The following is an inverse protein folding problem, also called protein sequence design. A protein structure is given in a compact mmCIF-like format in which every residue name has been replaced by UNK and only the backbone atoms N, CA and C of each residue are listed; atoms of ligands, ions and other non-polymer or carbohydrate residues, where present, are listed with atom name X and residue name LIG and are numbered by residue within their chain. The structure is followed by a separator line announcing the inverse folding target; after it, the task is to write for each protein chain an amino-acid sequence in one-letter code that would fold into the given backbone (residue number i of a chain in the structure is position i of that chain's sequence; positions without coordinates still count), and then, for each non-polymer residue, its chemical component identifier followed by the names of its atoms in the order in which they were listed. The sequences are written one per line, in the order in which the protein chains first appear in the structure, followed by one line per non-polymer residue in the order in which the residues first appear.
data_IF_224202344316
#
_entry.id   IF_224202344316
#
_cell.length_a   1.000
_cell.length_b   1.000
_cell.length_c   1.000
_cell.angle_alpha   90.00
_cell.angle_beta   90.00
_cell.angle_gamma   90.00
#
_symmetry.space_group_name_H-M   'P 1'
#
loop_
_entity.id
_entity.type
_entity.pdbx_description
1 polymer ?
#
# COMPACT_ATOMS: atom_id res chain seq x y z
N UNK A 1 -23.12 -15.04 -2.63
CA UNK A 1 -21.50 -15.18 -3.39
C UNK A 1 -21.88 -15.78 -4.84
N UNK A 2 -21.62 -15.66 -5.92
CA UNK A 2 -21.70 -16.79 -6.94
C UNK A 2 -21.10 -18.53 -6.91
N UNK A 3 -21.71 -18.81 -7.62
CA UNK A 3 -21.40 -20.79 -6.82
C UNK A 3 -19.79 -20.98 -7.75
N UNK A 4 -19.30 -20.50 -8.45
CA UNK A 4 -18.27 -20.45 -8.93
C UNK A 4 -16.83 -20.03 -7.74
N UNK A 5 -17.16 -18.70 -7.15
CA UNK A 5 -16.52 -18.20 -6.56
C UNK A 5 -16.58 -18.67 -4.55
N UNK A 6 -17.73 -19.30 -4.87
CA UNK A 6 -17.93 -20.37 -3.63
C UNK A 6 -16.96 -21.51 -3.93
N UNK A 7 -16.86 -22.11 -5.36
CA UNK A 7 -16.58 -23.25 -5.02
C UNK A 7 -15.06 -23.05 -4.71
N UNK A 8 -14.11 -22.10 -4.91
CA UNK A 8 -12.93 -21.46 -4.59
C UNK A 8 -12.57 -21.20 -3.38
N UNK A 9 -13.39 -21.43 -2.67
CA UNK A 9 -13.27 -21.08 -0.89
C UNK A 9 -12.56 -22.32 -0.21
N UNK A 10 -11.61 -22.26 0.94
CA UNK A 10 -11.29 -23.37 1.97
C UNK A 10 -12.53 -24.00 2.44
N UNK A 11 -12.28 -25.01 2.82
CA UNK A 11 -13.26 -25.95 3.07
C UNK A 11 -13.53 -25.57 4.60
N UNK A 12 -13.07 -24.55 5.27
CA UNK A 12 -13.06 -24.13 6.73
C UNK A 12 -14.16 -23.10 6.31
N UNK A 13 -13.90 -22.10 5.47
CA UNK A 13 -14.92 -20.78 4.85
C UNK A 13 -16.35 -21.58 4.35
N UNK A 14 -16.34 -22.77 3.78
CA UNK A 14 -17.39 -23.58 3.24
C UNK A 14 -18.22 -24.00 4.50
N UNK A 15 -17.68 -24.47 6.00
CA UNK A 15 -18.28 -24.46 6.59
C UNK A 15 -18.44 -23.88 7.83
N UNK A 16 -18.67 -22.34 7.55
CA UNK A 16 -19.08 -21.48 8.53
C UNK A 16 -18.05 -20.95 9.51
N UNK A 17 -17.34 -21.97 9.35
CA UNK A 17 -15.80 -20.69 10.15
C UNK A 17 -15.84 -19.23 9.89
N UNK A 18 -15.23 -18.45 11.23
CA UNK A 18 -15.42 -17.29 11.45
C UNK A 18 -14.19 -16.43 10.83
N UNK A 19 -14.10 -15.66 10.09
CA UNK A 19 -12.61 -14.60 9.51
C UNK A 19 -12.94 -13.47 10.77
N UNK A 20 -11.60 -13.44 11.11
CA UNK A 20 -10.77 -12.34 12.35
C UNK A 20 -10.67 -11.25 11.25
N UNK A 21 -11.64 -10.36 11.33
CA UNK A 21 -11.11 -8.85 11.06
C UNK A 21 -9.89 -8.15 11.98
N UNK A 22 -8.61 -7.90 11.64
CA UNK A 22 -7.80 -6.86 12.52
C UNK A 22 -7.86 -5.69 11.22
N UNK A 23 -7.91 -4.48 12.48
CA UNK A 23 -7.94 -2.93 12.05
C UNK A 23 -7.21 -2.54 12.61
N UNK A 24 -6.08 -1.91 11.52
CA UNK A 24 -5.31 -1.22 11.99
C UNK A 24 -5.57 0.68 11.46
N UNK A 25 -5.49 1.75 12.68
CA UNK A 25 -5.68 3.30 12.05
C UNK A 25 -4.55 3.72 12.39
N UNK A 26 -3.86 4.01 11.39
CA UNK A 26 -2.66 4.84 11.01
C UNK A 26 -3.11 6.31 10.43
N UNK A 27 -2.87 7.25 11.55
CA UNK A 27 -3.49 8.76 11.66
C UNK A 27 -2.31 9.81 11.03
N UNK A 28 -2.26 10.45 10.12
CA UNK A 28 -0.97 11.23 9.71
C UNK A 28 -1.49 12.62 9.48
N UNK A 29 -1.73 13.27 9.55
CA UNK A 29 -1.35 14.90 8.72
C UNK A 29 -0.14 15.64 7.82
N UNK A 30 -0.94 15.62 6.72
CA UNK A 30 0.28 15.97 5.78
C UNK A 30 0.58 18.03 5.39
N UNK A 31 -0.41 18.40 6.24
CA UNK A 31 -0.04 20.41 6.13
C UNK A 31 0.77 19.96 7.62
N UNK A 32 2.00 20.71 7.46
CA UNK A 32 3.10 20.94 8.39
C UNK A 32 2.50 22.63 9.31
N UNK A 33 1.82 23.76 8.72
CA UNK A 33 1.58 24.91 9.43
C UNK A 33 0.47 24.84 10.08
N UNK A 34 -0.80 23.90 9.65
CA UNK A 34 -2.09 23.84 10.43
C UNK A 34 -1.53 22.78 11.73
N UNK A 35 -0.55 22.47 11.82
CA UNK A 35 0.01 21.33 13.02
C UNK A 35 0.63 22.01 13.94
N UNK A 36 1.50 23.23 14.01
CA UNK A 36 1.76 24.00 14.71
C UNK A 36 0.37 24.54 15.58
N UNK A 37 -0.46 25.18 15.02
CA UNK A 37 -1.84 25.87 15.74
C UNK A 37 -2.71 24.37 16.70
N UNK A 38 -2.62 23.28 16.31
CA UNK A 38 -3.64 22.06 16.59
C UNK A 38 -2.15 21.41 17.75
N UNK A 39 -0.84 21.72 18.26
CA UNK A 39 0.21 21.16 18.39
C UNK A 39 0.06 20.99 20.37
N UNK A 40 -1.18 21.65 20.69
CA UNK A 40 -1.59 22.30 22.25
C UNK A 40 -2.87 20.83 22.33
N UNK A 41 -2.14 19.66 22.47
CA UNK A 41 -3.34 18.60 22.77
C UNK A 41 -3.53 17.52 21.66
N UNK A 42 -3.89 17.78 20.42
CA UNK A 42 -3.84 16.78 19.64
C UNK A 42 -2.60 15.53 18.97
N UNK A 43 -1.66 16.15 18.90
CA UNK A 43 -0.76 15.23 18.56
C UNK A 43 -0.34 13.83 19.46
N UNK A 44 -0.55 14.02 20.86
CA UNK A 44 -0.48 13.03 21.73
C UNK A 44 -1.52 11.85 21.44
N UNK A 45 -3.06 12.19 21.14
CA UNK A 45 -4.24 11.22 20.77
C UNK A 45 -3.77 10.42 19.38
N UNK A 46 -3.06 11.37 18.46
CA UNK A 46 -2.60 10.68 17.34
C UNK A 46 -1.35 9.78 17.49
N UNK A 47 -0.73 9.81 18.09
CA UNK A 47 0.35 9.36 19.06
C UNK A 47 0.12 7.71 19.41
N UNK A 48 -0.95 8.20 20.07
CA UNK A 48 -1.22 6.73 21.06
C UNK A 48 -2.06 6.30 19.94
N UNK A 49 -2.91 6.17 18.91
CA UNK A 49 -3.47 5.90 17.72
C UNK A 49 -2.55 4.89 17.01
N UNK A 50 -1.95 5.80 16.25
CA UNK A 50 -0.93 4.83 15.95
C UNK A 50 0.14 3.90 16.82
N UNK A 51 0.47 4.31 17.58
CA UNK A 51 1.49 3.43 18.37
C UNK A 51 0.35 1.98 18.76
N UNK A 52 -0.76 1.99 18.96
CA UNK A 52 -2.34 1.28 19.23
C UNK A 52 -1.79 0.22 18.05
N UNK A 53 -1.90 0.96 16.73
CA UNK A 53 -1.71 0.39 15.51
C UNK A 53 -1.16 -0.41 15.12
N UNK A 54 0.33 0.13 15.49
CA UNK A 54 1.91 -0.35 15.83
C UNK A 54 2.03 -1.74 16.07
N UNK A 55 0.99 -1.98 17.11
CA UNK A 55 1.13 -3.05 18.08
C UNK A 55 0.21 -4.23 17.20
N UNK A 56 -0.70 -3.62 16.61
CA UNK A 56 -1.43 -4.59 15.48
C UNK A 56 -1.23 -5.16 14.50
N UNK A 57 -0.38 -4.53 13.43
CA UNK A 57 0.30 -4.70 12.42
C UNK A 57 1.40 -5.25 13.13
N UNK A 58 2.50 -5.54 14.16
CA UNK A 58 3.54 -6.64 14.35
C UNK A 58 2.91 -7.26 15.21
N UNK A 59 1.63 -8.10 15.74
CA UNK A 59 0.62 -9.10 15.93
C UNK A 59 0.33 -10.28 14.55
N UNK A 60 -0.20 -9.01 13.77
CA UNK A 60 -0.73 -9.75 12.42
C UNK A 60 1.11 -9.93 11.46
N UNK A 61 1.83 -9.64 11.29
CA UNK A 61 2.75 -9.90 10.90
C UNK A 61 3.70 -10.86 10.61
N UNK A 62 3.84 -11.20 12.48
CA UNK A 62 4.83 -12.25 13.38
C UNK A 62 3.37 -13.54 12.58
N UNK A 63 2.47 -13.43 13.24
CA UNK A 63 1.42 -14.50 12.50
C UNK A 63 1.72 -14.98 10.92
N UNK A 64 1.22 -13.74 10.15
CA UNK A 64 1.33 -13.94 8.72
C UNK A 64 3.18 -14.70 8.64
N UNK A 65 3.94 -14.27 8.97
CA UNK A 65 5.41 -15.00 8.82
C UNK A 65 5.52 -16.71 9.19
N UNK A 66 5.09 -16.89 9.94
CA UNK A 66 4.45 -18.29 11.01
C UNK A 66 3.92 -19.22 9.72
N UNK A 67 2.47 -18.56 9.77
CA UNK A 67 1.69 -18.99 8.55
C UNK A 67 2.36 -19.17 7.72
N UNK A 68 2.88 -18.30 6.64
CA UNK A 68 4.00 -18.84 5.44
C UNK A 68 5.39 -19.66 5.95
N UNK A 69 5.63 -19.69 6.65
CA UNK A 69 6.47 -21.18 6.85
C UNK A 69 5.96 -22.27 7.25
N UNK A 70 4.88 -22.30 8.17
CA UNK A 70 3.87 -23.55 7.82
C UNK A 70 3.60 -24.09 6.73
N UNK A 71 3.12 -23.46 5.72
CA UNK A 71 2.37 -23.45 4.48
C UNK A 71 3.83 -24.18 3.68
N UNK A 72 4.99 -23.97 3.55
CA UNK A 72 6.30 -24.21 2.83
C UNK A 72 6.41 -25.55 3.49
N UNK A 73 6.30 -25.65 4.58
CA UNK A 73 6.85 -26.91 4.90
C UNK A 73 5.83 -27.91 4.26
N UNK A 74 4.13 -27.71 4.74
CA UNK A 74 3.27 -28.80 3.93
C UNK A 74 3.49 -29.15 2.71
N UNK A 75 3.42 -28.15 1.70
CA UNK A 75 3.74 -28.31 -0.01
C UNK A 75 5.04 -29.28 0.00
N UNK A 76 6.41 -29.07 0.95
CA UNK A 76 7.58 -30.17 0.41
C UNK A 76 7.55 -31.37 0.36
N UNK A 77 6.44 -31.81 2.17
CA UNK A 77 6.20 -33.26 2.21
C UNK A 77 4.76 -34.01 1.15
N UNK A 78 4.16 -32.87 0.99
CA UNK A 78 2.81 -33.49 -0.33
C UNK A 78 3.45 -34.17 -1.70
N UNK A 79 4.65 -33.57 -1.86
CA UNK A 79 5.24 -34.05 -3.24
C UNK A 79 6.34 -35.18 -2.93
N UNK A 80 6.39 -35.80 -1.61
CA UNK A 80 6.59 -36.95 -1.67
C UNK A 80 5.98 -38.49 -1.18
N UNK A 81 4.79 -37.86 -1.17
CA UNK A 81 3.59 -39.27 -0.84
C UNK A 81 2.65 -38.79 -2.12
N UNK A 82 2.84 -39.92 -3.01
CA UNK A 82 2.05 -40.22 -4.77
C UNK A 82 0.70 -40.49 -3.75
N UNK A 83 -0.50 -39.18 -3.42
CA UNK A 83 -1.92 -38.84 -3.32
C UNK A 83 -2.18 -37.40 -3.48
N UNK A 84 -2.73 -37.29 -4.72
CA UNK A 84 -2.76 -35.83 -5.18
C UNK A 84 -4.64 -35.96 -5.20
N UNK A 85 -5.16 -35.78 -3.85
CA UNK A 85 -6.39 -35.63 -3.50
C UNK A 85 -6.73 -34.49 -2.75
N UNK A 86 -5.88 -33.26 -2.89
CA UNK A 86 -6.37 -32.29 -2.55
C UNK A 86 -6.36 -30.77 -3.59
N UNK A 87 -7.14 -30.27 -3.61
CA UNK A 87 -6.92 -28.82 -4.41
C UNK A 87 -6.85 -27.78 -3.20
N UNK A 88 -5.68 -27.90 -2.42
CA UNK A 88 -5.30 -26.59 -1.59
C UNK A 88 -5.25 -25.46 -2.29
N UNK A 89 -6.16 -24.58 -1.67
CA UNK A 89 -6.50 -22.95 -1.62
C UNK A 89 -4.86 -22.08 -1.81
N UNK A 90 -4.19 -22.77 -2.89
CA UNK A 90 -2.70 -21.88 -2.75
C UNK A 90 -3.01 -20.45 -2.99
N UNK A 91 -2.85 -19.63 -1.72
CA UNK A 91 -2.83 -17.82 -1.97
C UNK A 91 -1.68 -18.23 -2.58
N UNK A 92 -1.54 -17.82 -3.86
CA UNK A 92 -0.75 -17.56 -5.40
C UNK A 92 -0.51 -15.76 -4.27
N UNK A 93 0.86 -16.28 -2.94
CA UNK A 93 1.68 -15.51 -2.99
C UNK A 93 2.27 -15.03 -4.31
N UNK A 94 2.49 -13.73 -4.89
CA UNK A 94 2.46 -12.92 -6.09
C UNK A 94 3.64 -13.37 -6.34
N UNK A 95 4.52 -14.21 -6.63
CA UNK A 95 5.74 -14.24 -6.76
C UNK A 95 6.11 -13.38 -8.13
N UNK A 96 5.74 -11.86 -8.03
CA UNK A 96 6.03 -10.94 -9.36
C UNK A 96 7.43 -10.88 -10.17
N UNK A 97 7.91 -12.08 -10.42
CA UNK A 97 9.34 -12.49 -11.34
C UNK A 97 9.19 -11.49 -12.06
N UNK A 98 9.82 -9.95 -11.61
CA UNK A 98 10.43 -9.46 -12.86
C UNK A 98 11.47 -9.99 -13.57
N UNK A 99 11.22 -10.97 -14.70
CA UNK A 99 12.08 -11.39 -15.36
C UNK A 99 12.01 -10.76 -16.57
N UNK A 100 12.81 -9.80 -16.84
CA UNK A 100 13.15 -9.03 -18.74
C UNK A 100 13.20 -10.46 -19.50
N UNK A 101 12.44 -10.04 -20.45
CA UNK A 101 12.54 -11.15 -21.77
C UNK A 101 13.44 -10.14 -22.41
N UNK A 102 14.21 -10.86 -23.04
CA UNK A 102 15.14 -10.94 -24.27
C UNK A 102 15.85 -12.13 -25.06
N UNK A 103 15.11 -12.62 -26.47
CA UNK A 103 15.73 -12.97 -27.01
C UNK A 103 16.52 -14.61 -26.75
N UNK A 104 15.62 -15.41 -27.40
CA UNK A 104 16.07 -16.20 -28.88
C UNK A 104 17.05 -17.09 -29.04
N UNK A 105 17.91 -18.65 -28.12
CA UNK A 105 18.01 -19.62 -29.40
C UNK A 105 17.81 -21.11 -28.25
N UNK A 106 17.76 -22.04 -28.83
CA UNK A 106 17.72 -23.40 -29.14
C UNK A 106 18.30 -24.81 -28.23
N UNK A 107 17.47 -25.45 -27.92
CA UNK A 107 17.92 -27.20 -27.70
C UNK A 107 19.00 -27.45 -26.21
N UNK A 108 18.29 -29.13 -25.98
CA UNK A 108 18.38 -29.73 -25.97
C UNK A 108 18.86 -30.44 -24.43
N UNK A 109 18.34 -31.23 -24.08
CA UNK A 109 17.96 -31.98 -22.28
C UNK A 109 19.08 -32.21 -21.86
N UNK A 110 18.69 -32.17 -20.62
CA UNK A 110 19.58 -32.83 -19.48
C UNK A 110 18.15 -32.50 -18.28
N UNK A 111 18.05 -33.64 -17.54
CA UNK A 111 16.88 -33.71 -16.86
C UNK A 111 17.70 -33.57 -15.30
N UNK A 112 17.59 -32.11 -15.06
CA UNK A 112 17.73 -31.31 -13.45
C UNK A 112 16.25 -31.44 -12.92
N UNK A 113 15.86 -32.57 -11.83
CA UNK A 113 15.18 -32.88 -11.46
C UNK A 113 15.23 -32.08 -9.55
N UNK A 114 16.32 -31.63 -9.54
CA UNK A 114 16.77 -31.37 -8.08
C UNK A 114 16.76 -29.90 -7.98
N UNK A 115 16.87 -29.14 -8.91
CA UNK A 115 17.07 -27.78 -8.76
C UNK A 115 15.90 -26.58 -8.68
N UNK A 116 14.39 -27.41 -8.38
CA UNK A 116 13.50 -26.37 -8.05
C UNK A 116 13.16 -25.65 -6.65
N UNK A 117 13.63 -26.50 -5.80
CA UNK A 117 14.03 -26.58 -4.52
C UNK A 117 14.80 -26.04 -3.93
N UNK A 118 16.00 -25.14 -4.28
CA UNK A 118 16.41 -24.39 -3.56
C UNK A 118 16.12 -23.13 -4.35
N UNK A 119 15.75 -22.64 -4.88
CA UNK A 119 15.53 -21.43 -5.56
C UNK A 119 14.59 -20.74 -4.96
N UNK A 120 13.14 -21.61 -5.27
CA UNK A 120 11.92 -21.38 -4.34
C UNK A 120 12.22 -20.76 -2.89
N UNK A 121 13.14 -21.59 -1.94
CA UNK A 121 13.39 -21.12 -0.71
C UNK A 121 14.06 -19.83 -0.74
N UNK A 122 14.64 -19.83 -1.63
CA UNK A 122 15.92 -18.60 -1.64
C UNK A 122 14.76 -17.19 -1.62
N UNK A 123 13.96 -17.49 -2.67
CA UNK A 123 12.70 -16.62 -2.93
C UNK A 123 11.98 -15.92 -1.43
N UNK A 124 11.70 -17.02 -0.92
CA UNK A 124 10.75 -16.98 -0.04
C UNK A 124 11.52 -16.09 1.57
N UNK A 125 12.89 -16.87 1.43
CA UNK A 125 13.71 -15.98 2.45
C UNK A 125 13.96 -14.56 2.29
N UNK A 126 13.97 -14.17 0.96
CA UNK A 126 14.00 -12.80 0.42
C UNK A 126 12.84 -12.23 0.60
N UNK A 127 11.84 -12.56 0.29
CA UNK A 127 10.47 -11.98 0.70
C UNK A 127 10.04 -11.74 1.96
N UNK A 128 10.60 -12.76 3.15
CA UNK A 128 10.52 -12.33 4.28
C UNK A 128 11.25 -11.10 5.49
N UNK A 129 12.95 -11.30 4.52
CA UNK A 129 13.42 -10.57 4.80
C UNK A 129 12.89 -8.79 4.62
N UNK A 130 12.30 -8.50 3.60
CA UNK A 130 11.73 -7.81 2.83
C UNK A 130 10.29 -6.98 3.48
N UNK A 131 9.39 -8.55 4.02
CA UNK A 131 8.48 -7.47 4.86
C UNK A 131 8.98 -7.14 6.48
N UNK A 132 10.22 -7.98 7.15
CA UNK A 132 10.34 -7.77 7.91
C UNK A 132 11.01 -6.14 8.09
N UNK A 133 12.28 -5.66 6.86
CA UNK A 133 12.77 -4.63 7.00
C UNK A 133 11.35 -3.71 6.71
N UNK A 134 10.59 -3.82 5.84
CA UNK A 134 9.21 -2.97 6.13
C UNK A 134 8.62 -2.65 7.27
N UNK A 135 8.33 -3.45 7.55
CA UNK A 135 7.86 -3.48 9.33
C UNK A 135 8.58 -2.80 10.46
N UNK A 136 9.91 -3.24 10.31
CA UNK A 136 10.81 -2.20 11.04
C UNK A 136 10.92 -0.36 10.47
N UNK A 137 10.96 -0.43 9.29
CA UNK A 137 10.69 0.97 8.88
C UNK A 137 9.34 1.75 9.07
N UNK A 138 8.43 0.75 9.37
CA UNK A 138 7.09 1.13 9.93
C UNK A 138 7.25 1.82 11.12
N UNK A 139 7.91 0.86 12.03
CA UNK A 139 8.18 1.03 13.30
C UNK A 139 8.72 2.46 13.56
N UNK A 140 10.17 2.57 12.70
CA UNK A 140 11.04 3.64 12.85
C UNK A 140 10.61 4.33 13.11
N UNK A 141 9.58 4.99 11.79
CA UNK A 141 8.97 5.96 11.64
C UNK A 141 7.60 6.43 12.73
N UNK A 142 6.93 5.25 12.82
CA UNK A 142 6.19 5.88 14.34
C UNK A 142 6.58 6.78 15.73
N UNK A 143 7.66 5.86 15.83
CA UNK A 143 8.39 6.31 16.77
C UNK A 143 8.98 7.61 16.66
N UNK A 144 9.55 7.29 15.74
CA UNK A 144 10.51 8.83 15.60
C UNK A 144 9.20 9.75 15.45
N UNK A 145 8.02 9.85 14.84
CA UNK A 145 7.00 11.03 15.32
C UNK A 145 6.74 10.97 16.15
N UNK A 146 6.48 10.37 17.33
CA UNK A 146 6.92 10.73 18.86
C UNK A 146 7.82 11.30 19.35
N UNK A 147 8.61 11.20 19.26
CA UNK A 147 10.34 11.12 19.93
C UNK A 147 10.41 13.26 19.12
N UNK A 148 10.28 13.23 17.79
CA UNK A 148 10.45 14.66 17.19
C UNK A 148 9.47 15.59 17.18
N UNK A 149 8.12 15.37 17.35
CA UNK A 149 6.50 15.99 17.39
C UNK A 149 6.46 16.17 16.00
N UNK A 150 7.40 15.19 14.78
CA UNK A 150 7.40 15.80 13.27
C UNK A 150 6.50 15.12 12.46
N UNK A 151 5.91 15.79 11.48
CA UNK A 151 4.62 15.29 10.94
C UNK A 151 5.43 14.26 9.74
N UNK A 152 5.98 13.10 9.98
CA UNK A 152 6.46 12.68 9.02
C UNK A 152 5.09 11.38 7.48
N UNK A 153 5.54 12.39 6.67
CA UNK A 153 4.34 11.45 5.26
C UNK A 153 4.52 10.13 5.07
N UNK A 154 5.83 10.02 5.08
CA UNK A 154 6.58 8.66 5.02
C UNK A 154 5.86 7.02 5.47
N UNK A 155 5.37 7.63 6.85
CA UNK A 155 4.64 6.71 7.39
C UNK A 155 3.46 6.13 6.61
N UNK A 156 2.47 6.99 5.84
CA UNK A 156 1.70 6.73 5.44
C UNK A 156 2.17 5.37 4.13
N UNK A 157 2.92 6.11 3.61
CA UNK A 157 3.60 5.43 2.16
C UNK A 157 3.94 3.49 2.80
N UNK A 158 5.11 3.81 3.76
CA UNK A 158 5.38 2.43 4.09
C UNK A 158 4.30 1.16 4.61
N UNK A 159 3.03 2.06 5.44
CA UNK A 159 2.34 1.29 5.68
C UNK A 159 1.57 0.86 4.77
N UNK A 160 1.06 1.67 3.87
CA UNK A 160 0.88 1.06 2.61
C UNK A 160 1.48 -0.12 1.62
N UNK A 161 2.55 -0.06 2.25
CA UNK A 161 3.69 -1.25 1.60
C UNK A 161 3.20 -2.02 1.93
N UNK A 162 3.63 -2.08 3.29
CA UNK A 162 3.36 -3.38 4.49
C UNK A 162 2.23 -3.55 4.23
N UNK A 163 1.15 -3.56 4.24
CA UNK A 163 -0.66 -3.97 4.33
C UNK A 163 -0.62 -4.24 2.55
N UNK A 164 -0.53 -3.87 1.73
CA UNK A 164 0.09 -4.41 0.45
C UNK A 164 0.70 -6.20 0.44
N UNK A 165 2.29 -6.06 0.84
CA UNK A 165 2.98 -7.32 1.12
C UNK A 165 2.00 -8.23 2.31
N UNK A 166 1.41 -7.54 3.04
CA UNK A 166 0.83 -8.63 4.02
C UNK A 166 -0.62 -9.01 3.44
N UNK A 167 -0.74 -9.00 2.36
CA UNK A 167 -2.31 -9.00 1.60
C UNK A 167 -3.60 -7.85 2.05
N UNK A 168 -3.21 -7.41 3.15
CA UNK A 168 -4.28 -6.70 3.90
C UNK A 168 -5.16 -5.74 2.89
N UNK A 169 -6.52 -5.64 3.25
CA UNK A 169 -7.58 -4.43 2.75
C UNK A 169 -6.91 -3.38 3.07
N UNK A 170 -6.65 -1.93 2.08
CA UNK A 170 -6.49 -0.85 2.77
C UNK A 170 -8.36 0.23 2.53
N UNK A 171 -8.42 1.04 3.29
CA UNK A 171 -8.63 2.25 3.45
C UNK A 171 -8.55 3.72 3.62
N UNK A 172 -8.47 4.55 2.89
CA UNK A 172 -8.00 5.51 2.48
C UNK A 172 -8.80 6.83 2.75
N UNK A 173 -9.12 7.61 4.17
CA UNK A 173 -10.18 8.82 3.66
C UNK A 173 -9.38 9.83 5.17
N UNK A 174 -10.05 11.30 4.71
CA UNK A 174 -9.51 12.24 5.46
C UNK A 174 -11.12 13.27 5.72
N UNK A 175 -11.06 13.75 6.43
CA UNK A 175 -12.12 14.80 7.24
C UNK A 175 -13.42 15.02 6.27
N UNK A 176 -13.48 15.11 4.94
CA UNK A 176 -14.41 15.18 3.73
C UNK A 176 -14.02 14.41 3.33
N UNK A 177 -13.26 13.77 2.88
CA UNK A 177 -12.97 12.32 1.77
C UNK A 177 -12.63 12.87 0.57
N UNK A 178 -12.33 14.46 0.19
CA UNK A 178 -12.10 15.17 -1.38
C UNK A 178 -11.02 15.12 -1.11
N UNK A 179 -9.54 16.08 -0.60
CA UNK A 179 -8.89 16.53 -1.69
C UNK A 179 -7.32 15.43 -1.11
N UNK A 180 -7.72 15.53 0.23
CA UNK A 180 -6.13 14.79 0.88
C UNK A 180 -6.32 13.08 0.58
N UNK A 181 -7.99 12.94 0.59
CA UNK A 181 -8.16 11.56 0.18
C UNK A 181 -7.63 11.21 -1.43
N UNK A 182 -8.02 12.24 -2.36
CA UNK A 182 -7.41 12.16 -3.68
C UNK A 182 -6.05 12.34 -3.70
N UNK A 183 -5.79 12.94 -3.21
CA UNK A 183 -3.96 13.36 -3.18
C UNK A 183 -3.01 11.80 -2.60
N UNK A 184 -3.35 11.11 -1.43
CA UNK A 184 -3.41 9.74 -0.98
C UNK A 184 -3.18 9.09 -1.96
N UNK A 185 -4.37 8.86 -2.52
CA UNK A 185 -5.06 6.91 -3.35
C UNK A 185 -3.91 7.41 -4.39
N UNK A 186 -4.14 9.16 -5.37
CA UNK A 186 -3.26 8.77 -6.19
C UNK A 186 -1.80 8.77 -6.57
N UNK A 187 -1.33 9.21 -5.17
CA UNK A 187 -0.07 8.87 -4.96
C UNK A 187 0.15 8.05 -4.28
N UNK A 188 -0.20 6.81 -4.06
CA UNK A 188 -0.46 5.37 -3.89
C UNK A 188 -0.01 4.83 -5.36
N UNK A 189 -1.14 5.06 -6.11
CA UNK A 189 -1.21 4.74 -7.33
C UNK A 189 -0.19 4.94 -8.34
N UNK A 190 0.68 6.10 -8.92
CA UNK A 190 1.66 6.63 -9.09
C UNK A 190 2.91 5.59 -8.84
N UNK A 191 2.70 5.44 -7.61
CA UNK A 191 3.98 4.28 -6.92
C UNK A 191 4.21 3.58 -7.03
N UNK A 192 2.46 2.81 -7.11
CA UNK A 192 2.19 1.46 -7.59
C UNK A 192 2.71 0.92 -9.27
N UNK A 193 2.19 1.79 -10.32
CA UNK A 193 2.75 2.09 -11.38
C UNK A 193 4.35 2.11 -11.50
N UNK A 194 4.95 2.54 -11.09
CA UNK A 194 6.30 3.15 -10.71
C UNK A 194 6.96 1.61 -10.59
N UNK A 195 6.80 1.38 -9.35
CA UNK A 195 7.19 0.08 -8.24
C UNK A 195 7.24 -1.85 -9.10
N UNK A 196 5.74 -1.57 -9.19
CA UNK A 196 5.11 -3.03 -9.91
C UNK A 196 4.90 -2.99 -11.19
N UNK A 197 5.16 -1.81 -12.18
CA UNK A 197 4.35 -2.05 -13.77
C UNK A 197 5.53 -1.21 -14.48
N UNK A 198 6.55 -1.10 -13.96
CA UNK A 198 7.65 -0.55 -15.05
C UNK A 198 7.53 0.67 -15.84
N UNK A 199 6.84 1.48 -15.05
CA UNK A 199 6.85 3.13 -15.93
C UNK A 199 7.87 3.98 -14.71
N UNK A 200 8.28 4.20 -15.57
CA UNK A 200 9.83 5.30 -15.55
C UNK A 200 8.82 6.58 -14.12
N UNK A 201 9.37 6.90 -13.05
CA UNK A 201 9.40 7.99 -12.44
C UNK A 201 8.67 8.99 -12.96
N UNK A 202 9.15 9.82 -14.01
CA UNK A 202 8.84 10.52 -14.93
C UNK A 202 7.14 10.50 -15.51
N UNK A 203 6.93 9.42 -15.90
CA UNK A 203 5.91 9.20 -16.45
C UNK A 203 4.79 8.36 -15.28
N UNK A 204 5.27 8.29 -14.39
CA UNK A 204 4.39 8.15 -12.91
C UNK A 204 4.24 9.21 -12.39
N UNK A 205 5.05 10.08 -12.03
CA UNK A 205 4.83 11.77 -12.12
C UNK A 205 3.72 12.50 -12.95
N UNK A 206 3.58 12.11 -14.60
CA UNK A 206 2.49 12.80 -15.43
C UNK A 206 1.33 12.03 -15.08
N UNK A 207 1.11 10.63 -15.14
CA UNK A 207 -0.21 9.86 -14.75
C UNK A 207 -0.15 10.37 -13.38
N UNK A 208 0.30 10.72 -12.48
CA UNK A 208 0.14 11.59 -10.80
C UNK A 208 -0.88 12.96 -11.35
N UNK A 209 -0.33 13.41 -12.19
CA UNK A 209 -0.97 15.20 -12.95
C UNK A 209 -2.43 14.77 -13.41
N UNK A 210 -2.25 13.56 -14.15
CA UNK A 210 -3.59 13.46 -15.07
C UNK A 210 -4.59 12.81 -14.09
N UNK A 211 -4.27 12.43 -13.36
CA UNK A 211 -5.35 11.54 -12.58
C UNK A 211 -5.51 12.70 -11.41
N UNK A 212 -4.55 13.41 -10.95
CA UNK A 212 -5.52 15.06 -10.36
C UNK A 212 -6.05 15.80 -10.91
N UNK A 213 -5.98 16.12 -12.59
CA UNK A 213 -6.88 17.07 -13.01
C UNK A 213 -7.57 16.71 -14.05
N UNK A 214 -7.81 15.24 -14.02
CA UNK A 214 -8.93 14.40 -15.18
C UNK A 214 -9.58 13.05 -14.39
N UNK A 215 -8.96 12.54 -13.53
CA UNK A 215 -9.26 11.21 -13.10
C UNK A 215 -10.95 11.39 -12.36
N UNK A 216 -11.19 10.20 -12.07
CA UNK A 216 -12.51 10.15 -11.53
C UNK A 216 -12.53 10.90 -10.04
N UNK A 217 -11.15 11.03 -9.25
CA UNK A 217 -11.39 11.73 -7.64
C UNK A 217 -11.80 13.03 -8.24
N UNK A 218 -10.67 13.33 -9.15
CA UNK A 218 -11.20 15.24 -9.58
C UNK A 218 -12.86 15.08 -9.73
N UNK A 219 -13.63 14.25 -10.79
CA UNK A 219 -14.83 14.33 -11.02
C UNK A 219 -15.74 14.10 -9.38
N UNK A 220 -15.20 13.39 -8.86
CA UNK A 220 -15.82 13.15 -6.72
C UNK A 220 -15.76 14.39 -6.60
N UNK A 221 -14.57 15.23 -6.76
CA UNK A 221 -14.58 16.66 -6.63
C UNK A 221 -15.35 17.74 -6.49
N UNK A 222 -15.93 17.62 -8.09
CA UNK A 222 -16.48 18.86 -8.93
C UNK A 222 -17.90 18.24 -8.48
N UNK A 223 -18.34 16.89 -8.26
CA UNK A 223 -19.70 16.68 -8.15
C UNK A 223 -20.02 17.19 -6.53
N UNK A 224 -18.77 17.48 -5.61
CA UNK A 224 -19.26 17.69 -3.59
C UNK A 224 -18.87 19.15 -3.48
N UNK A 225 -18.39 19.69 -4.23
CA UNK A 225 -18.41 21.54 -4.73
C UNK A 225 -19.26 22.11 -5.74
N UNK A 226 -19.54 21.69 -7.08
CA UNK A 226 -19.84 22.40 -7.86
C UNK A 226 -18.81 22.62 -8.77
N UNK A 227 -19.38 23.42 -9.81
CA UNK A 227 -19.08 23.72 -10.87
C UNK A 227 -17.33 24.07 -11.14
N UNK A 228 -17.01 24.85 -9.94
CA UNK A 228 -15.56 25.71 -9.65
C UNK A 228 -14.57 24.30 -9.44
N UNK A 229 -14.81 23.44 -9.00
CA UNK A 229 -14.15 21.89 -9.52
C UNK A 229 -12.34 22.53 -9.01
N UNK A 230 -12.54 22.86 -7.64
CA UNK A 230 -10.83 23.30 -7.40
C UNK A 230 -10.32 22.21 -6.36
N UNK A 231 -9.21 22.05 -5.66
CA UNK A 231 -8.74 21.78 -4.77
C UNK A 231 -9.04 22.73 -4.03
N UNK A 232 -9.19 22.98 -2.82
CA UNK A 232 -9.37 23.72 -1.36
C UNK A 232 -8.32 24.55 -0.83
N UNK A 233 -7.10 24.43 -1.82
CA UNK A 233 -6.04 24.79 -1.10
C UNK A 233 -5.22 26.09 -1.97
N UNK A 234 -5.13 27.43 -1.17
CA UNK A 234 -4.26 28.75 -1.97
C UNK A 234 -3.21 28.41 -2.12
N UNK A 235 -2.20 28.79 -3.22
CA UNK A 235 -0.87 28.81 -3.96
C UNK A 235 0.08 28.36 -2.65
N UNK A 236 -0.02 29.00 -1.15
CA UNK A 236 1.06 28.98 -0.40
C UNK A 236 0.80 27.20 0.45
N UNK A 237 -0.37 27.09 0.26
CA UNK A 237 -0.74 26.04 1.20
C UNK A 237 -0.43 24.66 0.45
N UNK A 238 -0.43 25.12 -0.53
CA UNK A 238 -0.18 23.89 -1.58
C UNK A 238 1.77 23.70 -1.74
N UNK A 239 1.84 24.57 -1.70
CA UNK A 239 3.64 24.90 -1.85
C UNK A 239 3.94 23.66 -0.25
N UNK A 240 3.46 23.87 0.59
CA UNK A 240 3.85 23.85 1.62
C UNK A 240 3.46 22.29 2.04
N UNK A 241 2.87 22.03 1.38
CA UNK A 241 2.35 19.96 1.22
C UNK A 241 3.91 19.47 0.64
N UNK A 242 3.90 17.90 1.32
CA UNK A 242 5.10 17.27 0.57
C UNK A 242 4.49 16.91 -0.57
N UNK A 243 5.50 16.68 -1.55
CA UNK A 243 5.77 16.63 -2.89
C UNK A 243 4.65 15.92 -3.43
N UNK A 244 4.71 14.75 -3.22
CA UNK A 244 4.03 13.55 -3.49
C UNK A 244 2.00 13.92 -3.02
N UNK A 245 1.83 14.85 -2.60
CA UNK A 245 0.87 15.10 -2.21
C UNK A 245 0.17 16.69 -2.86
N UNK A 246 1.08 17.29 -3.63
CA UNK A 246 0.71 18.65 -4.23
C UNK A 246 -0.11 18.25 -5.00
N UNK A 247 -0.93 19.03 -5.29
CA UNK A 247 -2.09 19.28 -6.26
C UNK A 247 -1.42 20.03 -7.84
N UNK A 248 -1.68 19.38 -8.86
CA UNK A 248 -1.44 19.85 -10.51
C UNK A 248 -1.26 21.77 -9.99
N UNK A 249 -0.65 22.45 -10.98
CA UNK A 249 -1.02 23.50 -11.50
C UNK A 249 -2.34 23.73 -12.12
N UNK A 250 -2.64 24.77 -11.67
CA UNK A 250 -4.51 25.14 -12.60
C UNK A 250 -5.09 24.76 -11.55
N UNK A 251 -5.25 23.69 -11.18
CA UNK A 251 -6.18 23.05 -10.54
C UNK A 251 -6.82 23.07 -8.78
N UNK A 252 -6.38 24.43 -8.38
CA UNK A 252 -6.62 24.85 -7.60
C UNK A 252 -6.36 26.45 -7.70
N UNK A 253 -6.74 26.90 -6.52
CA UNK A 253 -6.37 28.85 -6.48
C UNK A 253 -5.32 29.25 -6.47
N UNK A 254 -5.19 29.64 -7.79
CA UNK A 254 -3.93 31.07 -7.63
C UNK A 254 -4.39 32.42 -6.82
N UNK A 255 -3.70 32.21 -5.96
CA UNK A 255 -4.18 33.72 -5.06
C UNK A 255 -2.64 34.56 -5.57
N UNK A 256 -2.71 35.48 -7.05
CA UNK A 256 -2.00 36.45 -7.39
C UNK A 256 -3.23 37.30 -7.90
N UNK A 257 -4.26 37.97 -7.64
CA UNK A 257 -5.01 38.67 -8.23
C UNK A 257 -3.66 40.11 -8.61
N UNK A 258 -3.28 40.11 -9.74
CA UNK A 258 -2.62 41.32 -10.16
C UNK A 258 -3.77 41.94 -10.07
N UNK A 259 -3.68 43.83 -9.14
CA UNK A 259 -4.56 44.24 -9.51
C UNK A 259 -3.68 45.05 -10.69
N UNK A 260 -4.44 44.91 -11.84
CA UNK A 260 -4.50 45.74 -13.28
C UNK A 260 -6.00 45.65 -13.63
N UNK A 261 -6.77 46.93 -13.27
CA UNK A 261 -6.37 47.81 -13.65
C UNK A 261 -6.92 49.12 -13.23
#
# INVERSE_FOLDING_TARGET
MPPARWAELPEELKQGQLIRCIVALISQGINAQQSMANAVGHAELQEIINCRALELLRRYHEAYISFASSTASNTTTALGSGEVSGRGVGISVGISSTATRDGIADRDGISNRDGISSTAKFDLELERRRLRELMHAVEATILRSVELVNKDTEVIALTERLVRELGGGRITSCKSGKDRTSMAVTAEQARLLHERHAVSEAEANELLDAMRSHGVRWLNMRKNMGALGQYAFNWLQQRLLPEGYRAPKGTFTQIFRSVET
#
